data_IF_363522534851
#
_entry.id   IF_363522534851
#
_cell.length_a   1.000
_cell.length_b   1.000
_cell.length_c   1.000
_cell.angle_alpha   90.00
_cell.angle_beta   90.00
_cell.angle_gamma   90.00
#
_symmetry.space_group_name_H-M   'P 1'
#
loop_
_entity.id
_entity.type
_entity.pdbx_description
1 polymer ?
#
# COMPACT_ATOMS: atom_id res chain seq x y z
N UNK A 1 -35.37 -18.93 -44.38
CA UNK A 1 -35.94 -18.46 -43.14
C UNK A 1 -35.13 -18.92 -42.05
N UNK A 2 -34.60 -17.57 -41.72
CA UNK A 2 -35.04 -16.62 -40.65
C UNK A 2 -34.84 -17.51 -39.09
N UNK A 3 -33.23 -16.76 -38.55
CA UNK A 3 -32.55 -16.53 -37.22
C UNK A 3 -33.75 -16.15 -36.28
N UNK A 4 -34.34 -16.52 -35.39
CA UNK A 4 -35.05 -15.80 -34.16
C UNK A 4 -34.46 -15.38 -32.99
N UNK A 5 -34.28 -14.18 -33.17
CA UNK A 5 -33.25 -12.97 -31.86
C UNK A 5 -34.27 -13.47 -30.87
N UNK A 6 -33.72 -14.47 -29.83
CA UNK A 6 -34.16 -14.20 -28.51
C UNK A 6 -33.89 -12.65 -27.76
N UNK A 7 -34.81 -11.58 -28.51
CA UNK A 7 -35.02 -10.69 -27.72
C UNK A 7 -35.49 -10.62 -25.67
N UNK A 8 -34.14 -10.63 -25.22
CA UNK A 8 -34.31 -10.84 -23.55
C UNK A 8 -35.18 -9.08 -23.59
N UNK A 9 -35.96 -9.33 -22.97
CA UNK A 9 -36.75 -7.66 -22.56
C UNK A 9 -36.45 -7.40 -21.40
N UNK A 10 -35.70 -6.22 -21.66
CA UNK A 10 -35.44 -5.30 -20.18
C UNK A 10 -36.64 -4.85 -19.47
N UNK A 11 -36.79 -5.17 -18.45
CA UNK A 11 -38.12 -4.13 -17.97
C UNK A 11 -37.80 -2.66 -18.26
N UNK A 12 -38.95 -2.19 -18.43
CA UNK A 12 -39.14 -0.80 -18.11
C UNK A 12 -38.37 -0.06 -17.69
N UNK A 13 -38.45 1.09 -18.13
CA UNK A 13 -37.12 2.21 -17.15
C UNK A 13 -37.28 2.38 -15.50
N UNK A 14 -36.36 2.10 -15.19
CA UNK A 14 -36.71 1.86 -13.67
C UNK A 14 -36.87 2.98 -13.13
N UNK A 15 -37.75 3.76 -12.79
CA UNK A 15 -37.86 4.94 -11.66
C UNK A 15 -36.94 5.12 -10.81
N UNK A 16 -35.56 6.01 -10.94
CA UNK A 16 -34.95 5.98 -9.75
C UNK A 16 -35.22 6.94 -8.53
N UNK A 17 -35.61 6.08 -7.52
CA UNK A 17 -36.33 6.32 -6.43
C UNK A 17 -35.52 7.05 -5.25
N UNK A 18 -33.89 6.72 -5.10
CA UNK A 18 -33.27 7.47 -4.51
C UNK A 18 -31.71 7.64 -4.75
N UNK A 19 -30.99 8.97 -4.84
CA UNK A 19 -29.84 9.20 -5.29
C UNK A 19 -28.96 9.66 -3.80
N UNK A 20 -27.74 9.05 -3.29
CA UNK A 20 -26.83 9.42 -2.48
C UNK A 20 -26.10 9.86 -2.80
N UNK A 21 -25.22 10.97 -2.84
CA UNK A 21 -23.92 11.16 -3.17
C UNK A 21 -23.36 11.49 -1.33
N UNK A 22 -22.01 10.98 -1.87
CA UNK A 22 -20.83 11.12 -0.74
C UNK A 22 -19.94 10.73 -0.83
N UNK A 23 -19.28 11.86 -0.19
CA UNK A 23 -17.54 11.42 -0.35
C UNK A 23 -17.07 10.54 0.64
N UNK A 24 -16.26 9.46 0.48
CA UNK A 24 -15.38 8.45 1.21
C UNK A 24 -14.22 9.03 1.25
N UNK A 25 -13.45 9.22 2.38
CA UNK A 25 -12.27 9.18 2.41
C UNK A 25 -11.56 7.84 2.81
N UNK A 26 -10.35 7.65 2.12
CA UNK A 26 -9.79 6.18 1.85
C UNK A 26 -8.17 7.16 2.60
N UNK A 27 -7.87 6.12 3.50
CA UNK A 27 -6.35 7.22 4.33
C UNK A 27 -5.62 6.03 3.72
N UNK A 28 -4.37 6.06 4.17
CA UNK A 28 -3.30 5.66 3.14
C UNK A 28 -3.04 4.27 3.98
N UNK A 29 -2.47 3.01 3.38
CA UNK A 29 -2.38 1.78 3.89
C UNK A 29 -2.04 1.44 5.22
N UNK A 30 -2.28 0.88 5.57
CA UNK A 30 -1.30 0.23 6.92
C UNK A 30 -0.03 -0.30 6.44
N UNK A 31 1.08 -0.15 7.17
CA UNK A 31 2.51 -0.99 6.66
C UNK A 31 2.24 -2.44 7.16
N UNK A 32 3.39 -3.04 6.38
CA UNK A 32 3.20 -4.47 6.04
C UNK A 32 3.94 -5.70 7.26
N UNK A 33 3.34 -6.14 7.73
CA UNK A 33 4.55 -7.28 8.58
C UNK A 33 4.97 -8.40 7.20
N UNK A 34 5.40 -9.04 7.97
CA UNK A 34 6.39 -9.96 6.44
C UNK A 34 5.55 -10.73 5.94
N UNK A 35 4.22 -11.66 6.69
CA UNK A 35 2.88 -11.71 5.62
C UNK A 35 2.31 -11.44 4.53
N UNK A 36 1.87 -9.76 5.44
CA UNK A 36 1.57 -9.22 4.17
C UNK A 36 2.51 -8.56 3.09
N UNK A 37 3.95 -8.49 3.05
CA UNK A 37 4.51 -8.22 1.72
C UNK A 37 4.50 -9.28 1.32
N UNK A 38 4.90 -10.61 2.08
CA UNK A 38 5.00 -12.06 1.26
C UNK A 38 3.54 -11.64 0.00
N UNK A 39 2.49 -11.65 0.60
CA UNK A 39 1.17 -11.74 -0.44
C UNK A 39 1.25 -10.44 -0.92
N UNK A 40 1.22 -9.31 -0.80
CA UNK A 40 1.72 -7.91 -2.02
C UNK A 40 2.42 -8.42 -3.12
N UNK A 41 3.87 -9.64 -2.69
CA UNK A 41 4.31 -9.76 -3.62
C UNK A 41 3.56 -10.92 -4.85
N UNK A 42 3.49 -11.85 -4.16
CA UNK A 42 2.38 -12.68 -4.87
C UNK A 42 1.17 -12.24 -6.09
N UNK A 43 0.95 -11.17 -5.17
CA UNK A 43 -0.41 -10.63 -5.68
C UNK A 43 -0.04 -9.95 -7.03
N UNK A 44 1.42 -9.53 -7.28
CA UNK A 44 2.02 -9.07 -8.08
C UNK A 44 2.68 -10.23 -8.92
N UNK A 45 2.22 -11.44 -9.11
CA UNK A 45 2.22 -12.46 -9.39
C UNK A 45 3.91 -12.78 -10.06
N UNK A 46 4.43 -12.79 -8.61
CA UNK A 46 6.03 -13.44 -8.41
C UNK A 46 5.97 -14.27 -7.44
N UNK A 47 6.85 -15.55 -7.68
CA UNK A 47 7.00 -16.49 -6.85
C UNK A 47 7.69 -16.21 -5.80
N UNK A 48 7.17 -16.79 -4.64
CA UNK A 48 7.76 -16.23 -3.19
C UNK A 48 8.70 -16.77 -2.68
N UNK A 49 9.02 -18.13 -3.32
CA UNK A 49 9.47 -19.61 -2.81
C UNK A 49 10.96 -18.65 -2.33
N UNK A 50 11.80 -17.61 -2.79
CA UNK A 50 13.16 -17.12 -2.39
C UNK A 50 12.98 -16.09 -1.35
N UNK A 51 11.91 -15.48 -1.23
CA UNK A 51 11.04 -13.95 -0.39
C UNK A 51 12.05 -13.85 0.70
N UNK A 52 12.32 -15.05 1.70
CA UNK A 52 12.94 -14.89 2.97
C UNK A 52 14.21 -14.75 3.04
N UNK A 53 14.89 -15.71 1.80
CA UNK A 53 16.24 -15.67 1.55
C UNK A 53 17.02 -14.22 1.15
N UNK A 54 15.97 -13.36 0.11
CA UNK A 54 17.11 -12.24 -0.63
C UNK A 54 16.32 -11.68 0.31
N UNK A 55 15.23 -11.14 1.16
CA UNK A 55 15.29 -10.37 1.91
C UNK A 55 16.07 -10.40 3.41
N UNK A 56 16.18 -11.59 3.59
CA UNK A 56 17.12 -11.11 4.84
C UNK A 56 18.83 -11.01 4.47
N UNK A 57 19.24 -11.22 2.82
CA UNK A 57 20.27 -10.53 2.34
C UNK A 57 20.38 -9.09 2.27
N UNK A 58 19.42 -8.31 2.07
CA UNK A 58 19.03 -7.09 2.17
C UNK A 58 19.12 -6.60 3.26
N UNK A 59 18.55 -7.04 4.44
CA UNK A 59 18.66 -6.63 5.48
C UNK A 59 20.05 -6.61 5.96
N UNK A 60 20.67 -7.36 6.26
CA UNK A 60 22.45 -7.74 6.43
C UNK A 60 22.87 -6.55 5.40
N UNK A 61 22.64 -6.14 4.28
CA UNK A 61 23.52 -5.02 3.29
C UNK A 61 22.91 -3.72 4.01
N UNK A 62 21.66 -3.50 4.67
CA UNK A 62 21.33 -2.29 5.23
C UNK A 62 20.17 -1.73 4.13
N UNK A 63 19.75 -2.53 3.27
CA UNK A 63 18.68 -1.97 2.16
C UNK A 63 17.07 -2.11 2.77
N UNK A 64 17.12 -2.76 3.49
CA UNK A 64 16.03 -2.93 4.39
C UNK A 64 15.49 -3.39 5.63
N UNK A 65 14.51 -3.13 6.86
CA UNK A 65 14.53 -2.76 7.68
C UNK A 65 14.43 -5.04 7.80
N UNK A 66 14.62 -5.05 9.41
CA UNK A 66 14.32 -6.68 9.95
C UNK A 66 13.02 -7.45 9.01
N UNK A 67 13.39 -8.43 8.96
CA UNK A 67 12.39 -9.01 8.08
C UNK A 67 11.42 -9.99 8.80
N UNK A 68 11.50 -10.29 10.33
CA UNK A 68 10.57 -10.95 11.23
C UNK A 68 10.20 -10.23 11.73
N UNK A 69 9.26 -9.56 11.42
CA UNK A 69 8.51 -8.30 12.15
C UNK A 69 6.73 -8.81 12.51
N UNK A 70 6.20 -8.99 13.05
CA UNK A 70 4.79 -8.69 13.34
C UNK A 70 4.27 -7.32 13.49
N UNK A 71 5.12 -6.47 13.60
CA UNK A 71 4.92 -4.75 13.38
C UNK A 71 4.29 -4.55 12.64
N UNK A 72 3.10 -3.77 12.31
CA UNK A 72 2.33 -2.82 11.17
C UNK A 72 2.36 -1.25 11.61
N UNK A 73 3.26 -0.99 12.78
CA UNK A 73 3.48 0.63 13.01
C UNK A 73 5.34 0.26 13.10
N UNK A 74 5.59 1.93 12.87
CA UNK A 74 6.79 2.36 13.57
C UNK A 74 6.79 3.46 14.72
N UNK A 75 8.02 3.28 15.49
CA UNK A 75 8.12 4.15 16.35
C UNK A 75 8.45 5.93 15.63
N UNK A 76 7.97 6.85 16.89
CA UNK A 76 8.57 8.38 16.39
C UNK A 76 9.89 8.56 15.90
N UNK A 77 11.07 7.66 16.44
CA UNK A 77 12.17 7.71 15.88
C UNK A 77 12.60 6.87 15.06
N UNK A 78 12.00 5.66 14.23
CA UNK A 78 12.26 5.46 13.27
C UNK A 78 12.01 5.63 12.08
N UNK A 79 10.75 6.87 12.21
CA UNK A 79 10.45 7.51 10.98
C UNK A 79 11.12 8.58 11.25
N UNK A 80 11.80 9.47 12.36
CA UNK A 80 12.95 10.49 11.91
C UNK A 80 13.86 9.53 11.27
N UNK A 81 14.41 8.60 11.50
CA UNK A 81 15.82 7.92 10.64
C UNK A 81 14.94 7.72 9.05
N UNK A 82 14.12 7.12 9.11
CA UNK A 82 13.15 6.95 7.73
C UNK A 82 13.57 8.50 6.98
N UNK A 83 12.58 9.06 7.74
CA UNK A 83 12.87 10.92 7.37
C UNK A 83 14.24 11.58 6.52
N UNK A 84 15.63 10.68 7.01
CA UNK A 84 16.84 11.04 6.04
C UNK A 84 17.10 10.61 5.32
N UNK A 85 16.39 9.54 4.77
CA UNK A 85 16.21 8.68 3.61
C UNK A 85 15.36 8.94 2.52
N UNK A 86 14.17 9.51 2.92
CA UNK A 86 13.09 9.82 2.42
C UNK A 86 13.13 10.90 0.80
N UNK A 87 14.44 11.46 0.96
CA UNK A 87 14.28 12.45 -0.74
C UNK A 87 14.82 11.58 -1.71
N UNK A 88 15.83 10.70 -1.08
CA UNK A 88 16.48 10.07 -2.38
C UNK A 88 15.54 8.52 -2.31
N UNK A 89 14.51 7.99 -1.71
CA UNK A 89 13.70 7.35 -2.52
C UNK A 89 12.74 7.23 -3.20
N UNK A 90 12.37 8.83 -2.71
CA UNK A 90 11.02 9.70 -3.76
C UNK A 90 12.06 9.49 -5.02
N UNK A 91 13.16 10.01 -5.10
CA UNK A 91 13.68 10.61 -6.88
C UNK A 91 14.30 9.09 -6.98
N UNK A 92 14.63 8.20 -6.30
CA UNK A 92 14.60 6.61 -7.07
C UNK A 92 13.38 6.14 -7.35
N UNK A 93 12.37 6.27 -6.78
CA UNK A 93 11.35 5.95 -7.84
C UNK A 93 10.19 6.71 -8.62
N UNK A 94 10.83 7.89 -8.76
CA UNK A 94 10.21 8.66 -9.86
C UNK A 94 8.90 9.04 -9.35
N UNK A 95 8.71 9.34 -7.60
CA UNK A 95 7.59 10.10 -7.34
C UNK A 95 7.46 11.13 -7.38
N UNK A 96 6.47 12.13 -8.08
CA UNK A 96 5.89 13.08 -8.48
C UNK A 96 6.02 13.79 -6.63
N UNK A 97 7.41 14.95 -5.96
CA UNK A 97 7.16 15.57 -4.76
C UNK A 97 6.21 15.95 -4.35
N UNK A 98 5.05 16.30 -4.91
CA UNK A 98 3.44 17.39 -4.81
C UNK A 98 2.58 16.05 -3.66
N UNK A 99 2.95 14.86 -4.33
CA UNK A 99 2.39 13.85 -3.25
C UNK A 99 2.86 13.52 -1.65
N UNK A 100 4.10 13.98 -1.30
CA UNK A 100 4.74 13.79 -0.38
C UNK A 100 5.05 14.79 0.61
N UNK A 101 4.07 14.90 1.31
CA UNK A 101 4.45 16.16 2.72
C UNK A 101 5.46 15.80 4.09
N UNK A 102 6.75 15.88 4.14
CA UNK A 102 7.55 15.53 4.91
C UNK A 102 6.89 15.52 6.18
N UNK A 103 5.99 16.82 6.69
CA UNK A 103 5.60 17.35 7.78
C UNK A 103 4.14 16.38 8.37
N UNK A 104 3.85 15.50 7.36
CA UNK A 104 2.71 14.72 7.64
C UNK A 104 3.00 12.82 7.79
N UNK A 105 2.72 12.33 8.39
CA UNK A 105 2.77 10.42 8.55
C UNK A 105 1.29 10.26 9.33
N UNK A 106 0.72 9.32 8.47
CA UNK A 106 -0.61 8.92 8.89
C UNK A 106 -0.47 8.04 9.91
N UNK A 107 -1.57 8.66 11.18
CA UNK A 107 -1.17 8.46 12.58
C UNK A 107 -1.56 6.84 13.08
N UNK A 108 -2.35 6.23 12.40
CA UNK A 108 -2.56 4.57 12.18
C UNK A 108 -1.28 3.66 11.89
N UNK A 109 -0.04 4.33 11.49
CA UNK A 109 1.32 3.72 10.96
C UNK A 109 2.04 4.26 12.33
N UNK A 110 1.67 4.81 12.76
CA UNK A 110 2.72 5.44 13.85
C UNK A 110 2.30 4.62 15.51
N UNK A 111 3.38 4.79 16.08
CA UNK A 111 3.18 4.21 17.45
C UNK A 111 2.96 5.28 18.38
N UNK A 112 2.11 5.01 19.04
CA UNK A 112 1.41 6.56 20.31
C UNK A 112 2.06 5.93 21.32
N UNK A 113 3.58 6.61 22.05
CA UNK A 113 4.21 6.17 23.13
C UNK A 113 3.13 6.69 24.51
N UNK A 114 1.79 7.25 24.39
CA UNK A 114 0.97 7.58 25.55
C UNK A 114 0.28 6.25 25.41
N UNK A 115 0.20 5.53 24.70
CA UNK A 115 -0.07 3.43 24.51
C UNK A 115 -0.09 3.11 25.58
N UNK A 116 -1.25 2.11 26.20
CA UNK A 116 -0.50 0.67 26.96
C UNK A 116 0.16 -0.49 26.34
N UNK A 117 0.17 -0.50 25.08
CA UNK A 117 0.63 -1.22 24.26
C UNK A 117 2.13 -1.62 24.08
N UNK A 118 3.27 -2.19 24.07
CA UNK A 118 4.41 -2.68 24.41
C UNK A 118 4.85 -1.56 22.64
N UNK A 119 5.88 -0.82 22.78
CA UNK A 119 6.43 -0.19 21.89
C UNK A 119 6.66 -1.50 20.79
N UNK A 120 6.75 -1.19 19.65
CA UNK A 120 7.36 -1.98 18.03
C UNK A 120 8.84 -2.17 18.32
N UNK A 121 9.26 -3.43 18.71
CA UNK A 121 10.63 -3.84 18.46
C UNK A 121 11.60 -3.64 17.38
N UNK A 122 10.56 -4.01 16.27
CA UNK A 122 11.43 -3.87 15.01
C UNK A 122 11.26 -2.62 13.87
N UNK A 123 9.47 -2.56 14.13
CA UNK A 123 8.58 -1.84 13.39
C UNK A 123 8.33 -2.31 12.30
N UNK A 124 7.46 -1.94 11.13
CA UNK A 124 7.02 -2.37 10.17
C UNK A 124 8.19 -2.86 9.08
N UNK A 125 7.66 -3.51 8.26
CA UNK A 125 8.76 -3.62 7.10
C UNK A 125 8.94 -2.55 6.09
N UNK A 126 10.14 -1.71 6.19
CA UNK A 126 10.21 -0.65 5.32
C UNK A 126 11.51 -1.05 4.72
N UNK A 127 12.31 0.64 4.11
CA UNK A 127 13.48 0.59 3.25
C UNK A 127 14.58 0.91 4.46
N UNK A 128 15.77 0.61 4.57
CA UNK A 128 16.69 0.71 5.88
C UNK A 128 17.59 1.99 5.38
N UNK A 129 18.40 2.28 6.17
CA UNK A 129 19.42 2.95 6.08
C UNK A 129 20.21 3.11 4.69
N UNK A 130 20.27 2.39 3.91
CA UNK A 130 20.85 2.02 2.64
C UNK A 130 20.05 2.28 1.57
N UNK A 131 20.20 3.59 0.56
CA UNK A 131 18.80 3.28 -0.96
C UNK A 131 19.84 3.39 -1.65
N UNK A 132 19.40 2.01 -2.68
CA UNK A 132 20.20 1.64 -3.72
C UNK A 132 20.41 2.88 -4.91
N UNK A 133 21.41 2.76 -5.93
CA UNK A 133 21.32 4.05 -6.97
C UNK A 133 20.67 4.14 -7.79
N UNK A 134 19.80 2.17 -7.91
CA UNK A 134 18.99 2.00 -9.25
C UNK A 134 18.24 0.48 -8.57
N UNK A 135 17.29 0.73 -8.25
CA UNK A 135 16.61 -0.44 -8.35
C UNK A 135 16.84 -1.77 -8.77
N UNK A 136 17.31 -1.42 -9.65
CA UNK A 136 18.62 -3.15 -10.58
C UNK A 136 19.37 -3.10 -10.03
N UNK A 137 20.03 -2.43 -9.09
CA UNK A 137 21.39 -3.48 -8.32
C UNK A 137 21.29 -3.95 -7.73
N UNK A 138 19.78 -4.32 -7.03
CA UNK A 138 19.08 -5.01 -5.62
C UNK A 138 18.84 -6.72 -6.42
N UNK A 139 19.20 -6.64 -7.76
CA UNK A 139 19.48 -7.98 -8.38
C UNK A 139 20.25 -8.92 -8.06
N UNK A 140 21.37 -8.02 -7.37
CA UNK A 140 22.18 -8.90 -6.88
C UNK A 140 21.96 -10.01 -5.47
N UNK A 141 20.93 -9.43 -5.27
CA UNK A 141 20.43 -10.67 -3.73
C UNK A 141 19.24 -11.62 -4.64
N UNK A 142 19.04 -11.67 -6.45
CA UNK A 142 17.88 -12.61 -6.72
C UNK A 142 17.13 -11.08 -7.19
N UNK A 143 15.86 -12.05 -8.18
CA UNK A 143 15.08 -11.41 -8.98
C UNK A 143 14.14 -10.84 -8.23
N UNK A 144 13.95 -10.85 -6.90
CA UNK A 144 12.82 -10.22 -5.66
C UNK A 144 13.13 -9.20 -5.49
N UNK A 145 14.81 -9.00 -5.09
CA UNK A 145 15.39 -7.80 -4.65
C UNK A 145 14.90 -6.10 -5.30
N UNK A 146 14.76 -5.65 -6.18
CA UNK A 146 14.08 -4.87 -6.79
C UNK A 146 12.99 -4.61 -5.79
N UNK A 147 11.69 -5.96 -6.19
CA UNK A 147 10.50 -5.72 -5.85
C UNK A 147 10.12 -5.47 -4.46
N UNK A 148 10.67 -6.29 -3.87
CA UNK A 148 10.64 -5.95 -2.31
C UNK A 148 11.12 -5.24 -1.83
N UNK A 149 11.94 -3.77 -2.24
CA UNK A 149 12.75 -2.98 -2.27
C UNK A 149 11.37 -1.72 -2.46
N UNK A 150 10.75 -1.82 -3.70
CA UNK A 150 10.02 -0.69 -4.17
C UNK A 150 8.56 -1.04 -3.48
N UNK A 151 8.26 -2.51 -3.14
CA UNK A 151 7.23 -2.68 -2.37
C UNK A 151 7.48 -1.65 -1.24
N UNK A 152 8.47 -2.12 -0.31
CA UNK A 152 8.33 -1.40 0.95
C UNK A 152 8.32 0.18 1.07
N UNK A 153 8.81 0.42 0.47
CA UNK A 153 9.38 1.85 -0.02
C UNK A 153 7.97 2.64 -0.05
N UNK A 154 6.84 2.60 -1.31
CA UNK A 154 5.86 2.56 -1.84
C UNK A 154 4.47 2.21 -0.69
N UNK A 155 4.91 1.33 -0.07
CA UNK A 155 4.30 1.37 1.43
C UNK A 155 4.16 2.20 2.09
N UNK A 156 5.60 2.49 2.66
CA UNK A 156 5.91 3.84 3.63
C UNK A 156 5.16 5.06 3.19
N UNK A 157 6.16 5.47 2.26
CA UNK A 157 5.89 6.46 1.59
C UNK A 157 4.05 7.34 1.18
N UNK A 158 3.39 6.04 1.14
CA UNK A 158 2.18 6.28 1.05
C UNK A 158 1.30 7.22 2.57
N UNK A 159 2.07 6.93 3.65
CA UNK A 159 1.43 7.51 4.61
C UNK A 159 2.32 8.89 4.72
N UNK A 160 2.45 9.50 4.19
CA UNK A 160 2.95 11.25 3.71
C UNK A 160 2.08 11.65 2.90
N UNK A 161 1.22 10.88 2.13
CA UNK A 161 0.24 11.53 1.39
C UNK A 161 -0.83 12.03 1.78
N UNK A 162 -1.65 12.55 1.40
CA UNK A 162 -2.93 13.00 1.23
C UNK A 162 -4.16 12.01 1.95
N UNK A 163 -5.17 11.93 1.97
CA UNK A 163 -6.34 10.93 1.99
C UNK A 163 -6.53 11.00 0.54
N UNK A 164 -6.92 9.92 -0.04
CA UNK A 164 -7.74 9.98 -1.18
C UNK A 164 -9.50 10.11 -0.84
N UNK A 165 -9.93 11.07 -1.64
CA UNK A 165 -11.61 11.41 -1.50
C UNK A 165 -11.71 10.93 -2.88
N UNK A 166 -13.16 10.20 -2.65
CA UNK A 166 -13.99 9.40 -3.90
C UNK A 166 -15.49 9.98 -3.49
N UNK A 167 -15.86 10.37 -4.56
CA UNK A 167 -17.44 10.68 -4.47
C UNK A 167 -18.00 9.23 -4.67
N UNK A 168 -18.60 9.07 -4.26
CA UNK A 168 -19.82 7.61 -4.08
C UNK A 168 -20.92 8.17 -4.80
N UNK A 169 -21.62 7.55 -5.58
CA UNK A 169 -22.92 7.73 -6.21
C UNK A 169 -23.63 6.20 -5.97
N UNK A 170 -24.71 6.43 -4.86
CA UNK A 170 -25.37 4.94 -4.89
C UNK A 170 -26.64 5.33 -5.72
N UNK A 171 -27.71 4.58 -5.90
CA UNK A 171 -29.19 4.14 -6.70
C UNK A 171 -29.74 3.65 -5.93
N UNK A 172 -30.98 3.72 -5.78
CA UNK A 172 -31.81 2.15 -5.83
C UNK A 172 -33.20 2.71 -6.67
N UNK A 173 -33.70 1.45 -6.91
CA UNK A 173 -35.04 1.16 -7.84
C UNK A 173 -35.83 0.71 -7.02
N UNK A 174 -37.09 0.64 -7.62
CA UNK A 174 -38.12 -0.04 -7.21
C UNK A 174 -37.79 -1.94 -6.86
N UNK A 175 -37.45 -2.33 -7.51
CA UNK A 175 -36.71 -3.55 -7.24
C UNK A 175 -35.94 -3.98 -5.88
N UNK A 176 -35.13 -2.93 -5.85
CA UNK A 176 -33.98 -2.96 -3.95
C UNK A 176 -33.20 -3.78 -4.46
N UNK A 177 -32.57 -3.86 -5.50
CA UNK A 177 -31.11 -4.41 -6.30
C UNK A 177 -30.24 -2.83 -6.08
N UNK A 178 -29.14 -3.01 -5.48
CA UNK A 178 -28.09 -1.92 -5.34
C UNK A 178 -27.38 -2.17 -6.40
N UNK A 179 -27.43 -1.30 -7.74
CA UNK A 179 -25.88 -1.23 -8.41
C UNK A 179 -24.60 0.03 -7.85
N UNK A 180 -23.70 -0.95 -7.57
CA UNK A 180 -22.83 -0.23 -7.19
C UNK A 180 -22.01 0.04 -8.49
N UNK A 181 -21.75 1.48 -8.57
CA UNK A 181 -20.14 2.58 -9.43
C UNK A 181 -19.63 3.18 -8.83
#
# INVERSE_FOLDING_TARGET
MALQANAQKYPDLSTVKFVKKEDKQITPPGLYDLMKLSGAIAARGHDTSTFMKTYQKMYEAHYVTYPRTEDKIITPDQLNEFKQVLPQIVNLLDIDPKLINVNQFASKNLYNPNSKSAAPSHGANRPGSKVPVSLDMLKEFGPLGPVIYEICARQILASFGDNKINEVTTYSDASSDFIHR
#
